data_IF_357768932204
#
_entry.id   IF_357768932204
#
_cell.length_a   1.000
_cell.length_b   1.000
_cell.length_c   1.000
_cell.angle_alpha   90.00
_cell.angle_beta   90.00
_cell.angle_gamma   90.00
#
_symmetry.space_group_name_H-M   'P 1'
#
loop_
_entity.id
_entity.type
_entity.pdbx_description
1 polymer ?
#
# COMPACT_ATOMS: atom_id res chain seq x y z
N UNK A 1 -16.01 6.09 7.92
CA UNK A 1 -16.93 5.06 8.40
C UNK A 1 -18.65 5.59 9.40
N UNK A 2 -18.24 6.50 9.61
CA UNK A 2 -19.22 7.08 10.54
C UNK A 2 -20.47 7.70 9.28
N UNK A 3 -19.87 7.97 8.19
CA UNK A 3 -20.98 8.19 7.45
C UNK A 3 -21.31 7.61 6.63
N UNK A 4 -21.21 6.38 6.39
CA UNK A 4 -22.02 5.21 5.66
C UNK A 4 -21.77 3.85 5.79
N UNK A 5 -21.92 3.54 6.64
CA UNK A 5 -22.43 2.18 7.51
C UNK A 5 -21.98 0.84 6.40
N UNK A 6 -22.34 0.94 5.47
CA UNK A 6 -22.05 0.21 4.58
C UNK A 6 -20.97 -0.35 3.49
N UNK A 7 -19.78 0.74 3.56
CA UNK A 7 -18.90 0.97 3.59
C UNK A 7 -17.32 0.43 4.20
N UNK A 8 -17.45 -0.87 4.73
CA UNK A 8 -16.28 -1.14 5.51
C UNK A 8 -15.10 -1.27 4.55
N UNK A 9 -14.06 -0.08 5.43
CA UNK A 9 -12.96 -0.36 4.37
C UNK A 9 -12.32 -1.35 5.64
N UNK A 10 -12.01 -2.38 5.56
CA UNK A 10 -10.81 -3.20 5.96
C UNK A 10 -9.14 -3.42 4.94
N UNK A 11 -8.48 -3.03 5.61
CA UNK A 11 -6.98 -2.94 5.56
C UNK A 11 -7.01 -2.17 4.30
N UNK A 12 -7.00 -0.74 4.74
CA UNK A 12 -6.81 -0.09 4.24
C UNK A 12 -5.50 0.42 3.83
N UNK A 13 -4.97 1.64 3.11
CA UNK A 13 -4.09 2.32 2.91
C UNK A 13 -2.64 2.56 4.42
N UNK A 14 -3.63 2.79 5.25
CA UNK A 14 -3.61 3.86 6.19
C UNK A 14 -2.94 2.60 6.83
N UNK A 15 -3.79 1.28 7.39
CA UNK A 15 -3.37 0.00 7.98
C UNK A 15 -2.05 -0.25 7.22
N UNK A 16 -1.77 -0.28 5.91
CA UNK A 16 -0.53 -0.71 5.24
C UNK A 16 0.85 -0.12 5.72
N UNK A 17 0.69 1.35 5.13
CA UNK A 17 1.22 2.13 5.75
C UNK A 17 2.15 2.33 7.41
N UNK A 18 1.25 2.02 8.08
CA UNK A 18 2.14 1.79 9.49
C UNK A 18 2.22 0.25 9.83
N UNK A 19 1.76 -0.35 9.30
CA UNK A 19 2.24 -2.05 9.13
C UNK A 19 3.67 -2.12 8.99
N UNK A 20 3.85 -1.64 7.68
CA UNK A 20 4.52 -1.73 6.85
C UNK A 20 6.15 -0.70 7.46
N UNK A 21 5.84 0.13 8.46
CA UNK A 21 6.23 0.89 8.99
C UNK A 21 7.23 0.56 10.40
N UNK A 22 6.10 -0.55 10.85
CA UNK A 22 6.60 -1.37 11.84
C UNK A 22 7.09 -2.43 11.68
N UNK A 23 6.97 -3.12 10.34
CA UNK A 23 7.88 -4.13 10.22
C UNK A 23 9.11 -3.91 9.58
N UNK A 24 9.84 -2.59 9.08
CA UNK A 24 10.55 -2.09 8.42
C UNK A 24 11.84 -2.14 9.91
N UNK A 25 11.05 -1.97 10.92
CA UNK A 25 12.07 -1.42 12.13
C UNK A 25 12.92 -2.67 12.11
N UNK A 26 12.33 -4.03 12.47
CA UNK A 26 12.98 -5.21 12.84
C UNK A 26 13.90 -5.92 12.17
N UNK A 27 13.48 -5.50 10.66
CA UNK A 27 13.67 -5.92 9.21
C UNK A 27 15.20 -5.46 8.86
N UNK A 28 15.41 -3.54 9.46
CA UNK A 28 16.14 -3.12 9.14
C UNK A 28 17.90 -3.58 8.86
N UNK A 29 18.22 -3.96 10.22
CA UNK A 29 19.70 -4.53 10.29
C UNK A 29 19.48 -5.61 9.05
N UNK A 30 18.87 -6.49 8.72
CA UNK A 30 18.87 -7.22 7.71
C UNK A 30 18.65 -7.16 6.41
N UNK A 31 18.03 -6.43 6.41
CA UNK A 31 18.17 -5.42 4.86
C UNK A 31 19.16 -4.17 4.52
N UNK A 32 19.46 -3.84 5.55
CA UNK A 32 20.84 -2.65 5.31
C UNK A 32 22.19 -3.88 4.65
N UNK A 33 22.06 -4.97 5.20
CA UNK A 33 23.20 -6.09 4.56
C UNK A 33 22.90 -6.44 2.87
N UNK A 34 21.73 -6.15 2.44
CA UNK A 34 21.80 -6.21 0.90
C UNK A 34 22.15 -5.06 0.52
N UNK A 35 23.02 -5.43 -0.52
CA UNK A 35 23.55 -4.31 -1.66
C UNK A 35 22.05 -3.17 -1.89
N UNK A 36 22.04 -2.30 -2.42
CA UNK A 36 20.54 -1.09 -2.78
C UNK A 36 20.00 -1.54 -3.57
N UNK A 37 20.57 -1.66 -4.92
CA UNK A 37 20.74 -2.46 -6.27
C UNK A 37 19.66 -3.59 -6.46
N UNK A 38 20.63 -4.55 -5.91
CA UNK A 38 19.87 -5.90 -5.58
C UNK A 38 18.18 -6.06 -4.81
N UNK A 39 18.57 -5.24 -3.81
CA UNK A 39 17.47 -5.14 -2.89
C UNK A 39 15.99 -3.92 -3.96
N UNK A 40 16.68 -3.43 -4.13
CA UNK A 40 15.74 -2.55 -5.45
C UNK A 40 14.86 -3.20 -6.34
N UNK A 41 15.75 -4.45 -6.82
CA UNK A 41 15.62 -5.17 -8.28
C UNK A 41 14.46 -6.34 -7.16
N UNK A 42 15.08 -6.51 -6.34
CA UNK A 42 14.00 -8.22 -5.80
C UNK A 42 12.69 -7.76 -5.05
N UNK A 43 12.64 -6.59 -4.21
CA UNK A 43 11.60 -5.83 -3.57
C UNK A 43 10.19 -5.59 -4.94
N UNK A 44 11.11 -5.14 -5.80
CA UNK A 44 10.27 -4.85 -7.33
C UNK A 44 9.79 -6.37 -8.04
N UNK A 45 10.77 -7.19 -7.89
CA UNK A 45 10.13 -8.36 -8.89
C UNK A 45 9.22 -9.47 -7.67
N UNK A 46 9.28 -8.89 -6.95
CA UNK A 46 8.75 -9.60 -5.70
C UNK A 46 7.03 -8.88 -5.61
N UNK A 47 7.24 -7.95 -5.70
CA UNK A 47 5.99 -7.03 -5.97
C UNK A 47 5.30 -7.61 -6.89
N UNK A 48 6.03 -7.58 -8.23
CA UNK A 48 5.22 -7.97 -9.41
C UNK A 48 4.83 -9.40 -9.28
N UNK A 49 5.61 -10.07 -8.81
CA UNK A 49 5.18 -11.67 -9.03
C UNK A 49 3.99 -11.75 -8.03
N UNK A 50 3.93 -11.34 -6.68
CA UNK A 50 2.07 -10.98 -5.46
C UNK A 50 1.71 -10.01 -6.13
N UNK A 51 1.25 -9.55 -6.96
CA UNK A 51 0.39 -8.79 -7.71
C UNK A 51 -0.87 -9.51 -7.84
N UNK A 52 -0.88 -10.69 -8.16
CA UNK A 52 -2.59 -11.16 -8.24
C UNK A 52 -2.25 -11.98 -7.42
N UNK A 53 -2.31 -12.15 -6.18
CA UNK A 53 -2.27 -12.82 -5.04
C UNK A 53 -3.85 -13.16 -4.37
N UNK A 54 -4.08 -11.55 -4.37
CA UNK A 54 -5.64 -11.85 -3.93
C UNK A 54 -6.63 -12.88 -4.83
N UNK A 55 -5.94 -12.19 -6.66
CA UNK A 55 -7.13 -13.63 -7.22
C UNK A 55 -6.37 -15.22 -7.02
N UNK A 56 -5.95 -15.47 -6.84
CA UNK A 56 -5.71 -16.90 -6.05
C UNK A 56 -4.34 -17.32 -7.06
N UNK A 57 -3.92 -16.95 -7.56
CA UNK A 57 -2.23 -16.73 -8.26
C UNK A 57 -1.20 -15.99 -8.02
N UNK A 58 -0.20 -16.25 -8.03
CA UNK A 58 1.43 -15.73 -8.29
C UNK A 58 1.50 -15.35 -10.16
N UNK A 59 1.76 -14.29 -9.92
CA UNK A 59 2.02 -13.14 -11.61
C UNK A 59 1.51 -11.84 -11.37
N UNK A 60 0.85 -11.68 -12.51
CA UNK A 60 1.32 -10.27 -13.03
C UNK A 60 0.06 -9.98 -13.97
N UNK A 61 -1.02 -9.18 -13.45
CA UNK A 61 -1.98 -8.79 -15.23
C UNK A 61 -2.27 -9.99 -16.47
N UNK A 62 -2.49 -11.05 -15.29
CA UNK A 62 -2.84 -12.39 -16.29
C UNK A 62 -1.56 -12.93 -16.75
N UNK A 63 -0.55 -12.83 -16.35
CA UNK A 63 0.33 -13.84 -16.54
C UNK A 63 0.39 -14.54 -15.16
N UNK A 64 0.01 -16.21 -15.08
CA UNK A 64 0.17 -16.86 -14.31
C UNK A 64 1.08 -17.50 -14.05
N UNK A 65 1.71 -17.61 -12.83
CA UNK A 65 3.08 -18.32 -13.14
C UNK A 65 2.77 -19.80 -12.13
N UNK A 66 1.87 -19.44 -10.89
CA UNK A 66 1.24 -20.80 -10.22
C UNK A 66 0.23 -20.71 -9.74
N UNK A 67 -1.00 -21.26 -9.32
CA UNK A 67 -1.90 -21.75 -8.85
C UNK A 67 -1.50 -21.93 -7.34
N UNK A 68 -2.36 -20.86 -6.13
CA UNK A 68 -2.55 -21.09 -4.99
C UNK A 68 -3.25 -21.89 -4.25
N UNK A 69 -2.85 -22.47 -3.52
CA UNK A 69 -4.07 -23.60 -2.81
C UNK A 69 -5.01 -22.66 -1.78
N UNK A 70 -6.26 -23.15 -1.90
CA UNK A 70 -7.40 -22.52 -1.40
C UNK A 70 -7.33 -22.25 -0.24
N UNK A 71 -6.48 -22.90 0.40
CA UNK A 71 -6.50 -23.18 1.90
C UNK A 71 -6.41 -21.84 2.37
N UNK A 72 -5.16 -20.86 2.07
CA UNK A 72 -5.13 -19.97 2.31
C UNK A 72 -6.14 -18.85 1.90
N UNK A 73 -7.08 -19.04 1.53
CA UNK A 73 -8.27 -17.80 1.15
C UNK A 73 -9.58 -18.47 2.11
N UNK A 74 -8.99 -19.05 3.65
CA UNK A 74 -10.44 -18.96 4.47
C UNK A 74 -10.64 -18.20 5.92
N UNK A 75 -9.70 -17.34 5.72
CA UNK A 75 -10.08 -16.71 7.40
C UNK A 75 -9.86 -15.10 6.80
N UNK A 76 -10.62 -14.43 7.83
CA UNK A 76 -10.74 -12.92 7.50
C UNK A 76 -9.01 -12.38 7.91
N UNK A 77 -8.46 -12.72 8.73
CA UNK A 77 -6.86 -12.45 9.05
C UNK A 77 -5.92 -12.55 7.76
N UNK A 78 -6.08 -13.71 7.16
CA UNK A 78 -5.19 -14.08 5.61
C UNK A 78 -5.90 -13.21 4.85
N UNK A 79 -6.74 -12.84 4.53
CA UNK A 79 -7.15 -10.94 3.98
C UNK A 79 -6.43 -10.31 4.37
N UNK A 80 -5.96 -9.69 5.20
CA UNK A 80 -5.07 -8.97 5.85
C UNK A 80 -3.22 -8.79 4.75
N UNK A 81 -2.82 -10.23 4.64
CA UNK A 81 -1.95 -10.61 4.07
C UNK A 81 -1.71 -10.26 2.63
N UNK A 82 -2.93 -10.45 2.25
CA UNK A 82 -3.81 -10.67 0.70
C UNK A 82 -4.54 -11.83 -0.17
N UNK A 83 -4.88 -12.92 0.95
CA UNK A 83 -5.63 -13.75 0.78
C UNK A 83 -7.06 -13.54 1.30
N UNK A 84 -8.14 -12.88 0.10
CA UNK A 84 -9.23 -12.33 1.12
C UNK A 84 -10.13 -13.70 0.72
N UNK A 85 -10.80 -14.41 1.57
CA UNK A 85 -12.21 -15.51 1.48
C UNK A 85 -13.01 -15.09 0.39
N UNK A 86 -13.81 -16.06 -0.12
CA UNK A 86 -15.02 -16.14 -0.77
C UNK A 86 -15.63 -15.00 -0.36
N UNK A 87 -15.84 -13.49 -1.31
CA UNK A 87 -17.41 -12.68 -1.09
C UNK A 87 -16.86 -11.27 0.21
N UNK A 88 -15.58 -11.77 0.39
CA UNK A 88 -14.72 -10.57 0.94
C UNK A 88 -14.96 -9.20 0.66
N UNK A 89 -15.29 -7.90 1.11
CA UNK A 89 -15.27 -6.88 -0.14
C UNK A 89 -14.79 -5.85 1.14
N UNK A 90 -14.02 -5.06 0.58
CA UNK A 90 -13.40 -3.22 1.11
C UNK A 90 -13.37 -2.44 -0.02
N UNK A 91 -14.19 -1.46 0.38
CA UNK A 91 -13.92 -0.44 -0.58
C UNK A 91 -12.32 -0.01 -0.75
N UNK A 92 -11.48 0.38 0.33
CA UNK A 92 -10.43 0.45 0.13
C UNK A 92 -9.17 -0.90 0.64
N UNK A 93 -8.59 -1.77 -0.14
CA UNK A 93 -7.87 -3.07 -0.09
C UNK A 93 -6.84 -2.87 -0.74
N UNK A 94 -6.26 -2.53 0.09
CA UNK A 94 -4.52 -2.76 0.41
C UNK A 94 -3.66 -4.29 1.51
N UNK A 95 -3.86 -5.50 0.44
CA UNK A 95 -3.20 -6.54 1.76
C UNK A 95 -1.56 -6.00 1.41
N UNK A 96 -1.15 -6.78 2.82
CA UNK A 96 -0.14 -6.60 3.21
C UNK A 96 1.04 -6.66 1.71
N UNK A 97 1.29 -8.50 1.41
CA UNK A 97 1.95 -9.27 0.83
C UNK A 97 2.84 -8.15 0.12
N UNK A 98 1.86 -7.77 -1.75
CA UNK A 98 2.42 -7.49 -2.41
C UNK A 98 3.09 -6.06 -2.03
N UNK A 99 1.97 -5.09 -1.09
CA UNK A 99 2.54 -3.61 -1.37
C UNK A 99 3.88 -3.18 0.04
N UNK A 100 3.77 -4.08 0.87
CA UNK A 100 4.91 -4.13 1.64
C UNK A 100 5.98 -4.65 0.68
N UNK A 101 6.39 -4.85 -0.43
CA UNK A 101 7.68 -4.99 -0.97
C UNK A 101 7.71 -3.89 -2.09
N UNK A 102 6.25 -3.25 -2.32
CA UNK A 102 6.48 -1.80 -2.94
C UNK A 102 6.74 -0.80 -2.10
N UNK A 103 6.87 -1.11 -1.03
CA UNK A 103 7.30 -0.13 0.21
C UNK A 103 8.35 -0.48 0.32
N UNK A 104 8.95 -1.52 0.45
CA UNK A 104 10.35 -1.91 0.18
C UNK A 104 11.11 -1.39 -0.85
N UNK A 105 10.40 -1.29 -1.82
CA UNK A 105 11.33 -0.82 -3.48
C UNK A 105 11.96 0.77 -2.99
N UNK A 106 10.52 1.51 -2.55
CA UNK A 106 10.59 2.94 -2.51
C UNK A 106 11.86 3.07 -1.25
N UNK A 107 12.10 2.45 -0.32
CA UNK A 107 13.25 2.30 0.53
C UNK A 107 14.46 1.73 0.49
N UNK A 108 14.52 1.05 -0.81
CA UNK A 108 16.02 0.92 -0.88
C UNK A 108 15.98 1.84 -2.40
N UNK A 109 15.38 2.41 -2.88
CA UNK A 109 15.60 3.51 -3.83
C UNK A 109 15.61 5.01 -3.34
N UNK A 110 15.34 5.13 -1.70
CA UNK A 110 15.66 6.07 -1.11
C UNK A 110 17.43 5.73 -0.44
N UNK A 111 18.00 4.73 -0.66
CA UNK A 111 19.14 4.41 -0.02
C UNK A 111 20.28 4.61 -1.30
N UNK A 112 19.81 4.60 -2.44
CA UNK A 112 20.34 4.62 -3.63
C UNK A 112 20.83 6.02 -3.89
N UNK A 113 19.81 6.61 -3.63
CA UNK A 113 20.34 8.51 -3.63
C UNK A 113 19.54 9.65 -2.75
N UNK A 114 20.21 8.93 -1.33
CA UNK A 114 20.10 9.59 -0.54
C UNK A 114 19.88 11.53 -0.80
N UNK A 115 21.05 11.82 -1.58
CA UNK A 115 21.43 13.36 -1.66
C UNK A 115 20.07 14.32 -2.38
N UNK A 116 19.16 13.37 -3.74
CA UNK A 116 18.24 14.08 -4.17
C UNK A 116 17.26 13.94 -3.15
N UNK A 117 16.78 12.69 -2.70
CA UNK A 117 15.58 13.13 -1.81
C UNK A 117 16.33 13.98 -0.45
N UNK A 118 17.26 14.43 0.07
CA UNK A 118 18.03 15.78 0.91
C UNK A 118 16.91 16.86 0.12
N UNK A 119 17.88 17.17 -1.55
CA UNK A 119 17.29 18.10 -2.05
C UNK A 119 15.43 18.40 -2.02
N UNK A 120 15.11 17.53 -2.08
CA UNK A 120 13.57 17.58 -1.88
C UNK A 120 12.85 18.18 -0.66
N UNK A 121 13.98 17.45 0.60
CA UNK A 121 13.36 18.14 1.20
C UNK A 121 13.71 19.25 2.32
N UNK A 122 14.59 20.17 0.92
CA UNK A 122 14.98 21.27 1.08
C UNK A 122 13.48 22.51 0.71
N UNK A 123 12.70 21.60 -0.32
CA UNK A 123 11.64 22.83 -0.57
C UNK A 123 10.35 22.78 0.54
N UNK A 124 10.20 23.75 1.09
CA UNK A 124 9.70 24.02 2.45
C UNK A 124 7.62 23.78 2.12
N UNK A 125 7.01 24.13 0.82
CA UNK A 125 5.71 23.46 0.19
C UNK A 125 6.17 22.31 0.72
N UNK A 126 6.72 21.38 0.00
CA UNK A 126 6.46 19.46 -0.06
C UNK A 126 7.01 19.46 1.12
N UNK A 127 7.40 19.95 2.28
CA UNK A 127 7.95 19.34 3.81
C UNK A 127 6.57 19.43 4.44
N UNK A 128 5.68 21.06 4.03
CA UNK A 128 4.60 21.28 4.60
C UNK A 128 3.56 20.39 4.58
N UNK A 129 3.34 19.53 3.34
CA UNK A 129 2.54 19.12 2.70
C UNK A 129 2.92 17.16 3.10
N UNK A 130 4.26 16.80 3.47
CA UNK A 130 4.24 15.82 3.70
C UNK A 130 3.77 15.63 5.02
N UNK A 131 4.39 16.86 6.37
CA UNK A 131 4.11 16.98 7.39
C UNK A 131 2.73 17.37 7.76
N UNK A 132 1.90 17.45 6.86
CA UNK A 132 -0.15 17.53 6.95
C UNK A 132 -0.49 16.00 6.41
N UNK A 133 0.18 15.17 5.12
CA UNK A 133 -0.35 14.12 4.61
C UNK A 133 -1.69 13.48 4.95
N UNK A 134 -1.21 12.94 6.10
CA UNK A 134 -2.51 12.66 6.85
C UNK A 134 -3.98 13.41 7.01
N UNK A 135 -4.11 14.59 7.26
CA UNK A 135 -4.90 15.49 7.37
C UNK A 135 -5.47 15.66 6.36
N UNK A 136 -4.65 15.80 4.92
CA UNK A 136 -4.76 15.85 3.79
C UNK A 136 -5.78 14.45 3.13
N UNK A 137 -5.49 13.47 3.71
CA UNK A 137 -5.75 12.62 3.48
C UNK A 137 -7.53 12.73 3.44
N UNK A 138 -7.19 12.48 5.28
CA UNK A 138 -8.53 12.51 5.73
C UNK A 138 -9.88 13.66 5.32
N UNK A 139 -9.37 15.08 4.48
CA UNK A 139 -10.01 15.75 4.27
C UNK A 139 -10.79 15.59 2.86
N UNK A 140 -9.69 15.15 2.21
CA UNK A 140 -9.85 14.45 0.65
C UNK A 140 -11.37 14.07 0.44
N UNK A 141 -11.51 12.80 1.04
CA UNK A 141 -13.39 12.53 0.63
C UNK A 141 -14.12 13.72 1.19
N UNK A 142 -14.72 14.18 2.42
CA UNK A 142 -15.28 15.61 2.84
C UNK A 142 -15.43 16.10 1.67
N UNK A 143 -13.91 16.78 1.21
CA UNK A 143 -13.69 18.26 0.10
C UNK A 143 -14.45 17.40 -1.22
N UNK A 144 -14.05 16.14 -1.68
CA UNK A 144 -14.43 15.59 -2.84
C UNK A 144 -16.23 15.61 -2.93
N UNK A 145 -16.86 15.10 -1.43
CA UNK A 145 -18.62 14.53 -1.70
C UNK A 145 -19.04 16.30 -1.56
N UNK A 146 -18.76 16.88 -0.61
CA UNK A 146 -19.18 18.59 -1.21
C UNK A 146 -19.27 18.94 -2.09
N UNK A 147 -17.93 18.96 -2.94
CA UNK A 147 -17.66 19.61 -4.20
C UNK A 147 -18.89 18.63 -4.95
N UNK A 148 -18.60 17.88 -5.05
CA UNK A 148 -19.61 16.98 -5.84
C UNK A 148 -21.25 17.20 -5.93
N UNK A 149 -21.64 17.04 -4.33
CA UNK A 149 -23.06 17.61 -4.14
C UNK A 149 -23.79 19.28 -4.21
N UNK A 150 -22.32 19.75 -4.02
CA UNK A 150 -22.71 21.43 -4.89
C UNK A 150 -22.98 21.32 -6.71
N UNK A 151 -22.15 20.92 -6.88
CA UNK A 151 -22.00 20.67 -8.83
C UNK A 151 -23.26 20.06 -9.02
N UNK A 152 -23.77 18.79 -8.24
CA UNK A 152 -25.14 18.25 -8.30
C UNK A 152 -26.57 18.60 -8.03
N UNK A 153 -26.63 19.88 -7.48
CA UNK A 153 -27.34 20.74 -6.82
C UNK A 153 -27.68 21.76 -7.73
N UNK A 154 -26.44 22.67 -8.32
CA UNK A 154 -26.39 23.65 -9.51
C UNK A 154 -27.13 23.19 -11.34
N UNK A 155 -27.11 21.87 -10.79
CA UNK A 155 -28.32 20.94 -12.82
C UNK A 155 -29.19 20.50 -12.39
#
# INVERSE_FOLDING_TARGET
AVFLPENLIFCGVLTLLGSSSLLLIPLRPALEKIPARLGLAGSFLLFLLLRDVNSGFLGFEGVHVAALPSQLYQNHLTAYLGFPPAGFFSTDYFPLLPWFFLFLTGWFLFRLRPEEVREIRRVPVLRAMGGRSLLIYMLNQPVLYVLLAALFRAG
#
